data_IF_256078696379
#
_entry.id   IF_256078696379
#
_cell.length_a   1.000
_cell.length_b   1.000
_cell.length_c   1.000
_cell.angle_alpha   90.00
_cell.angle_beta   90.00
_cell.angle_gamma   90.00
#
_symmetry.space_group_name_H-M   'P 1'
#
loop_
_entity.id
_entity.type
_entity.pdbx_description
1 polymer ?
#
# COMPACT_ATOMS: atom_id res chain seq x y z
N UNK A 1 -9.07 22.47 -2.66
CA UNK A 1 -8.18 20.84 -2.05
C UNK A 1 -9.45 19.62 -2.36
N UNK A 2 -9.07 18.68 -3.16
CA UNK A 2 -9.83 17.76 -3.43
C UNK A 2 -9.45 16.07 -2.88
N UNK A 3 -9.83 15.63 -2.53
CA UNK A 3 -9.04 14.17 -1.64
C UNK A 3 -9.74 12.95 -2.65
N UNK A 4 -9.23 12.79 -3.58
CA UNK A 4 -10.22 11.72 -4.47
C UNK A 4 -9.84 10.23 -3.92
N UNK A 5 -10.44 9.88 -2.74
CA UNK A 5 -10.83 8.59 -2.63
C UNK A 5 -11.17 7.73 -3.53
N UNK A 6 -9.99 6.53 -3.85
CA UNK A 6 -10.22 5.73 -4.67
C UNK A 6 -11.10 4.50 -4.88
N UNK A 7 -11.86 3.89 -3.73
CA UNK A 7 -12.76 3.41 -2.77
C UNK A 7 -14.06 4.01 -3.61
N UNK A 8 -14.85 3.23 -4.04
CA UNK A 8 -16.45 3.16 -4.13
C UNK A 8 -16.68 2.09 -5.00
N UNK A 9 -17.05 1.31 -4.73
CA UNK A 9 -18.04 0.16 -5.57
C UNK A 9 -19.00 0.75 -7.03
N UNK A 10 -18.56 -0.18 -8.20
CA UNK A 10 -19.09 0.27 -9.28
C UNK A 10 -19.63 0.93 -9.95
N UNK A 11 -20.84 1.72 -8.63
CA UNK A 11 -21.87 2.23 -9.68
C UNK A 11 -21.82 3.96 -9.32
N UNK A 12 -21.41 4.56 -8.92
CA UNK A 12 -21.46 5.53 -8.39
C UNK A 12 -20.67 7.27 -8.96
N UNK A 13 -19.87 6.61 -9.83
CA UNK A 13 -19.14 7.77 -10.50
C UNK A 13 -18.80 7.13 -11.96
N UNK A 14 -20.03 7.67 -12.48
CA UNK A 14 -20.13 8.31 -13.76
C UNK A 14 -19.68 7.01 -14.99
N UNK A 15 -20.17 7.09 -16.16
CA UNK A 15 -20.11 6.84 -17.97
C UNK A 15 -19.81 5.74 -18.32
N UNK A 16 -21.12 4.53 -18.73
CA UNK A 16 -21.19 3.79 -19.50
C UNK A 16 -19.90 2.67 -18.88
N UNK A 17 -20.28 0.92 -18.48
CA UNK A 17 -19.44 0.32 -18.47
C UNK A 17 -19.95 -0.16 -19.95
N UNK A 18 -18.75 -0.21 -20.68
CA UNK A 18 -18.46 -0.99 -21.99
C UNK A 18 -17.16 -1.77 -21.75
N UNK A 19 -17.15 -2.98 -20.87
CA UNK A 19 -16.10 -3.61 -20.60
C UNK A 19 -16.27 -4.54 -19.55
N UNK A 20 -15.13 -5.84 -19.61
CA UNK A 20 -15.25 -6.64 -18.45
C UNK A 20 -15.00 -6.16 -17.02
N UNK A 21 -16.82 -6.26 -16.43
CA UNK A 21 -16.81 -5.86 -15.18
C UNK A 21 -15.71 -5.92 -13.70
N UNK A 22 -14.65 -7.04 -14.35
CA UNK A 22 -13.33 -6.90 -13.20
C UNK A 22 -12.35 -6.31 -13.69
N UNK A 23 -12.08 -5.36 -14.75
CA UNK A 23 -11.06 -3.95 -15.45
C UNK A 23 -11.92 -3.16 -14.61
N UNK A 24 -10.52 -2.02 -14.00
CA UNK A 24 -11.14 -0.58 -13.91
C UNK A 24 -9.68 0.08 -14.22
N UNK A 25 -9.85 0.83 -14.76
CA UNK A 25 -8.80 2.02 -14.87
C UNK A 25 -8.65 3.45 -15.40
N UNK A 26 -8.13 4.23 -14.95
CA UNK A 26 -8.02 5.21 -15.18
C UNK A 26 -7.05 6.17 -16.31
N UNK A 27 -7.43 6.44 -17.37
CA UNK A 27 -6.30 7.16 -18.62
C UNK A 27 -5.26 8.34 -17.48
N UNK A 28 -4.62 8.61 -18.19
CA UNK A 28 -3.72 9.60 -18.24
C UNK A 28 -4.45 10.99 -17.22
N UNK A 29 -4.04 11.29 -16.09
CA UNK A 29 -4.24 12.32 -15.52
C UNK A 29 -3.14 13.21 -14.98
N UNK A 30 -3.00 14.41 -15.16
CA UNK A 30 -2.14 15.63 -14.22
C UNK A 30 -1.84 15.42 -13.33
N UNK A 31 -0.33 15.24 -12.49
CA UNK A 31 -0.32 15.49 -11.32
C UNK A 31 0.97 16.91 -11.02
N UNK A 32 1.28 16.83 -9.94
CA UNK A 32 2.40 18.10 -9.51
C UNK A 32 3.23 17.43 -11.05
N UNK A 33 4.18 16.94 -11.57
CA UNK A 33 4.99 16.89 -11.66
C UNK A 33 5.24 16.11 -13.14
N UNK A 34 4.20 15.66 -13.80
CA UNK A 34 3.39 14.65 -15.27
C UNK A 34 2.26 14.26 -14.90
N UNK A 35 2.17 13.01 -15.80
CA UNK A 35 0.72 12.71 -15.87
C UNK A 35 0.91 11.04 -14.73
N UNK A 36 -0.33 10.51 -14.39
CA UNK A 36 -0.33 9.40 -14.19
C UNK A 36 -1.86 8.30 -14.65
N UNK A 37 -1.69 7.43 -14.08
CA UNK A 37 -2.88 6.21 -14.56
C UNK A 37 -2.89 5.23 -13.60
N UNK A 38 -4.13 4.36 -13.16
CA UNK A 38 -4.40 3.45 -12.64
C UNK A 38 -4.92 2.73 -13.14
N UNK A 39 -4.28 0.84 -12.69
CA UNK A 39 -5.36 0.29 -13.65
C UNK A 39 -5.55 -0.96 -12.10
N UNK A 40 -6.79 -1.78 -12.41
CA UNK A 40 -6.46 -2.75 -11.08
C UNK A 40 -7.57 -3.88 -12.00
N UNK A 41 -7.50 -4.98 -11.77
CA UNK A 41 -8.12 -6.12 -12.03
C UNK A 41 -7.87 -6.89 -11.00
N UNK A 42 -9.28 -7.11 -11.04
CA UNK A 42 -10.31 -8.23 -9.82
C UNK A 42 -10.20 -9.53 -10.14
N UNK A 43 -9.23 -10.01 -8.88
CA UNK A 43 -9.09 -11.55 -8.96
C UNK A 43 -9.95 -12.82 -8.24
N UNK A 44 -10.08 -11.64 -7.11
CA UNK A 44 -10.80 -12.27 -5.71
C UNK A 44 -12.28 -12.02 -6.27
N UNK A 45 -13.35 -13.00 -5.35
CA UNK A 45 -14.94 -12.30 -5.35
C UNK A 45 -15.44 -11.39 -5.23
N UNK A 46 -14.61 -10.85 -3.78
CA UNK A 46 -14.34 -9.26 -4.08
C UNK A 46 -13.15 -8.77 -3.42
N UNK A 47 -12.86 -7.66 -4.18
CA UNK A 47 -11.79 -7.38 -4.49
C UNK A 47 -10.74 -6.67 -3.56
N UNK A 48 -9.98 -7.56 -2.53
CA UNK A 48 -9.15 -7.02 -1.05
C UNK A 48 -8.29 -5.63 -1.52
N UNK A 49 -7.59 -5.85 -2.61
CA UNK A 49 -6.51 -4.45 -3.07
C UNK A 49 -7.39 -2.81 -3.29
N UNK A 50 -6.91 -2.37 -2.60
CA UNK A 50 -7.29 -0.65 -2.81
C UNK A 50 -6.16 0.04 -3.16
N UNK A 51 -6.33 1.35 -3.65
CA UNK A 51 -5.78 2.15 -4.15
C UNK A 51 -5.64 4.04 -3.83
N UNK A 52 -5.05 4.42 -4.14
CA UNK A 52 -5.45 6.15 -3.92
C UNK A 52 -4.27 6.94 -4.57
N UNK A 53 -4.89 7.99 -5.59
CA UNK A 53 -3.90 9.20 -5.70
C UNK A 53 -4.43 10.58 -4.99
N UNK A 54 -3.78 11.32 -4.42
CA UNK A 54 -3.60 12.74 -4.23
C UNK A 54 -2.94 13.36 -4.67
N UNK A 55 -3.28 14.51 -5.25
CA UNK A 55 -2.38 15.18 -6.69
C UNK A 55 -2.98 17.28 -5.58
N UNK A 56 -1.92 18.04 -5.70
CA UNK A 56 -1.92 19.12 -6.15
C UNK A 56 -0.90 19.67 -6.65
N UNK A 57 -1.04 21.32 -7.10
CA UNK A 57 0.40 21.91 -7.72
C UNK A 57 1.66 21.42 -7.04
N UNK A 58 1.53 20.95 -5.97
CA UNK A 58 2.81 21.11 -5.30
C UNK A 58 3.51 19.46 -4.81
N UNK A 59 2.27 18.41 -4.49
CA UNK A 59 2.35 17.04 -3.93
C UNK A 59 1.65 16.18 -4.94
N UNK A 60 2.03 15.29 -4.98
CA UNK A 60 1.49 13.88 -5.58
C UNK A 60 1.91 12.58 -4.61
N UNK A 61 0.53 12.24 -3.86
CA UNK A 61 1.08 10.91 -3.01
C UNK A 61 -0.14 9.96 -3.71
N UNK A 62 0.94 8.72 -3.99
CA UNK A 62 0.26 7.17 -4.72
C UNK A 62 0.04 6.44 -3.28
N UNK A 63 -0.53 5.61 -2.75
CA UNK A 63 -0.80 4.24 -2.23
C UNK A 63 -1.48 3.34 -2.85
N UNK A 64 -0.78 2.06 -2.50
CA UNK A 64 -1.34 1.04 -3.26
C UNK A 64 -0.87 -0.47 -2.10
N UNK A 65 -2.31 -0.85 -1.60
CA UNK A 65 -2.51 -1.59 -0.21
C UNK A 65 -3.20 -2.95 -1.26
N UNK A 66 -2.68 -4.13 -0.92
CA UNK A 66 -2.59 -5.46 -1.00
C UNK A 66 -3.66 -5.93 0.13
N UNK A 67 -4.94 -5.83 0.59
CA UNK A 67 -5.51 -6.70 1.13
C UNK A 67 -5.31 -8.35 1.33
N UNK A 68 -5.12 -8.71 2.99
CA UNK A 68 -5.70 -10.25 2.84
C UNK A 68 -6.56 -10.54 3.90
N UNK A 69 -7.00 -11.87 3.83
CA UNK A 69 -7.95 -12.12 4.92
C UNK A 69 -9.47 -11.73 4.79
N UNK A 70 -9.44 -10.35 3.60
CA UNK A 70 -10.77 -9.49 3.93
C UNK A 70 -10.51 -8.51 3.54
N UNK A 71 -10.79 -7.30 2.85
CA UNK A 71 -11.03 -5.98 2.58
C UNK A 71 -10.89 -4.98 3.65
N UNK A 72 -11.25 -5.08 4.76
CA UNK A 72 -11.31 -4.37 5.90
C UNK A 72 -10.23 -3.30 6.37
N UNK A 73 -8.82 -4.03 6.15
CA UNK A 73 -7.70 -3.58 6.53
C UNK A 73 -7.12 -2.55 5.14
N UNK A 74 -7.45 -2.54 4.20
CA UNK A 74 -6.81 -2.21 3.19
C UNK A 74 -7.98 -0.64 2.71
N UNK A 75 -9.24 -1.41 2.97
CA UNK A 75 -9.90 0.20 3.38
C UNK A 75 -10.08 0.82 4.54
N UNK A 76 -9.87 0.44 5.58
CA UNK A 76 -9.20 1.18 6.31
C UNK A 76 -7.69 2.28 6.68
N UNK A 77 -7.24 1.14 5.76
CA UNK A 77 -5.58 2.26 5.37
C UNK A 77 -5.96 3.45 4.33
N UNK A 78 -6.10 3.02 3.02
CA UNK A 78 -7.02 3.77 2.45
C UNK A 78 -8.06 4.91 2.90
N UNK A 79 -8.42 5.16 3.72
CA UNK A 79 -9.29 6.02 4.37
C UNK A 79 -9.09 6.80 5.01
N UNK A 80 -7.81 6.46 5.96
CA UNK A 80 -6.91 7.48 6.96
C UNK A 80 -5.81 7.63 6.82
N UNK A 81 -4.87 6.89 5.88
CA UNK A 81 -3.74 7.01 5.72
C UNK A 81 -2.88 8.47 5.66
N UNK A 82 -3.59 8.98 4.06
CA UNK A 82 -3.41 10.24 3.31
C UNK A 82 -4.01 11.28 4.48
N UNK A 83 -5.06 10.93 5.68
CA UNK A 83 -5.83 11.83 6.27
C UNK A 83 -4.85 12.42 7.68
N UNK A 84 -3.63 11.46 8.06
CA UNK A 84 -3.16 11.59 8.71
C UNK A 84 -1.49 11.88 8.29
N UNK A 85 -1.39 11.66 6.95
CA UNK A 85 -0.42 12.36 6.41
C UNK A 85 -0.44 14.00 6.24
N UNK A 86 -1.55 14.35 5.84
CA UNK A 86 -1.78 15.39 4.93
C UNK A 86 -2.06 16.47 6.89
N UNK A 87 -2.27 16.04 7.74
CA UNK A 87 -2.13 16.25 9.48
C UNK A 87 -1.46 16.77 9.63
N UNK A 88 -0.45 15.68 9.99
CA UNK A 88 0.84 15.32 10.30
C UNK A 88 1.88 16.38 9.18
N UNK A 89 1.96 16.40 8.34
CA UNK A 89 2.58 17.95 7.09
C UNK A 89 2.20 18.74 7.15
N UNK A 90 1.24 19.47 7.70
CA UNK A 90 0.79 20.55 7.92
C UNK A 90 1.17 20.79 9.11
N UNK A 91 1.04 20.10 10.45
CA UNK A 91 2.14 20.35 11.53
C UNK A 91 3.30 20.50 11.54
N UNK A 92 3.66 20.03 10.41
CA UNK A 92 5.59 20.12 10.62
C UNK A 92 5.95 20.73 9.33
N UNK A 93 5.14 21.78 8.56
CA UNK A 93 5.32 22.61 7.33
C UNK A 93 5.85 22.06 6.47
N UNK A 94 5.58 19.93 6.10
CA UNK A 94 6.12 19.55 4.71
C UNK A 94 5.84 18.20 4.98
N UNK A 95 6.03 17.61 4.12
CA UNK A 95 6.40 15.78 3.84
C UNK A 95 7.82 15.66 4.56
N UNK A 96 8.00 14.71 5.54
CA UNK A 96 9.34 13.82 5.82
C UNK A 96 9.29 12.87 6.14
N UNK A 97 10.30 11.76 6.51
CA UNK A 97 9.85 10.66 6.87
C UNK A 97 9.77 10.74 8.49
N UNK A 98 9.80 11.75 8.82
CA UNK A 98 8.98 11.54 10.08
C UNK A 98 7.18 11.51 10.59
N UNK A 99 7.21 12.75 9.40
CA UNK A 99 5.77 12.64 9.31
C UNK A 99 5.37 11.26 8.54
N UNK A 100 5.84 10.15 7.74
CA UNK A 100 5.42 9.36 7.00
C UNK A 100 5.17 8.47 8.25
N UNK A 101 6.04 8.46 9.02
CA UNK A 101 5.91 7.26 10.31
C UNK A 101 4.84 7.35 11.03
N UNK A 102 5.09 8.64 11.94
CA UNK A 102 3.68 9.39 12.43
C UNK A 102 2.33 8.90 11.98
N UNK A 103 2.09 8.85 10.71
CA UNK A 103 1.07 8.42 9.97
C UNK A 103 0.68 7.44 9.82
N UNK A 104 1.55 6.41 9.15
CA UNK A 104 1.60 4.63 9.44
C UNK A 104 0.96 4.32 10.91
N UNK A 105 2.34 5.09 12.05
CA UNK A 105 1.74 5.08 13.31
C UNK A 105 -0.10 4.88 13.90
N UNK A 106 0.11 6.11 13.77
CA UNK A 106 -1.61 6.76 13.70
C UNK A 106 -2.59 5.77 13.34
N UNK A 107 -2.42 5.06 11.84
CA UNK A 107 -3.14 4.12 11.29
C UNK A 107 -3.43 3.16 11.53
N UNK A 108 -1.93 2.25 12.25
CA UNK A 108 -2.27 1.36 12.69
C UNK A 108 -2.52 1.47 14.19
N UNK A 109 -2.49 2.11 15.33
CA UNK A 109 -2.62 2.45 16.12
C UNK A 109 -4.87 2.45 16.22
N UNK A 110 -5.40 3.34 15.09
CA UNK A 110 -6.75 3.33 15.29
C UNK A 110 -7.01 2.02 14.60
N UNK A 111 -6.63 1.51 13.76
CA UNK A 111 -6.93 0.40 13.18
C UNK A 111 -6.84 -0.83 14.49
N UNK A 112 -6.14 -1.10 15.12
CA UNK A 112 -5.76 -2.52 16.12
C UNK A 112 -7.33 -1.61 17.30
N UNK A 113 -7.52 -0.62 17.31
CA UNK A 113 -8.81 -0.02 18.21
C UNK A 113 -10.17 -0.36 17.61
N UNK A 114 -9.89 -0.26 16.28
CA UNK A 114 -11.26 -0.48 15.81
C UNK A 114 -11.15 -2.41 15.91
N UNK A 115 -9.85 -3.15 15.77
CA UNK A 115 -10.23 -4.72 15.49
C UNK A 115 -10.77 -5.16 17.02
N UNK A 116 -10.33 -4.43 17.99
CA UNK A 116 -10.51 -4.34 19.36
C UNK A 116 -12.31 -4.80 19.90
N UNK A 117 -12.52 -3.27 19.05
CA UNK A 117 -13.88 -3.27 19.13
C UNK A 117 -15.23 -3.96 18.41
N UNK A 118 -14.46 -4.29 17.04
CA UNK A 118 -15.48 -5.30 16.28
C UNK A 118 -15.38 -6.61 16.77
N UNK A 119 -14.28 -7.05 17.42
CA UNK A 119 -14.11 -8.21 17.67
C UNK A 119 -14.91 -8.98 18.35
N UNK A 120 -16.03 -8.83 19.10
CA UNK A 120 -17.22 -9.74 19.63
C UNK A 120 -17.62 -10.03 18.63
N UNK A 121 -18.44 -9.01 17.66
CA UNK A 121 -19.18 -9.58 17.02
C UNK A 121 -18.32 -9.38 15.05
N UNK A 122 -17.07 -9.97 14.66
CA UNK A 122 -16.55 -10.18 13.78
C UNK A 122 -15.57 -10.18 14.19
N UNK A 123 -15.26 -12.03 14.96
CA UNK A 123 -13.75 -12.58 15.25
C UNK A 123 -13.05 -12.57 14.18
N UNK A 124 -13.50 -12.65 12.81
CA UNK A 124 -12.53 -12.70 11.59
C UNK A 124 -11.51 -11.72 11.23
N UNK A 125 -12.08 -10.06 12.11
CA UNK A 125 -11.30 -9.08 11.60
C UNK A 125 -9.95 -9.32 12.52
N UNK A 126 -9.34 -9.70 12.75
CA UNK A 126 -8.26 -9.99 13.80
C UNK A 126 -7.58 -10.97 12.99
N UNK A 127 -7.52 -11.43 11.27
CA UNK A 127 -7.07 -12.11 10.62
C UNK A 127 -6.68 -11.41 9.33
N UNK A 128 -7.52 -9.99 9.25
CA UNK A 128 -7.35 -9.22 8.20
C UNK A 128 -6.19 -8.41 8.24
N UNK A 129 -5.51 -8.11 7.24
CA UNK A 129 -4.13 -7.77 7.09
C UNK A 129 -3.88 -6.83 5.64
N UNK A 130 -3.45 -6.21 5.59
CA UNK A 130 -2.99 -5.57 4.41
C UNK A 130 -1.16 -5.21 4.28
N UNK A 131 -0.70 -4.54 3.56
CA UNK A 131 0.65 -4.71 2.38
C UNK A 131 0.10 -3.11 2.73
N UNK A 132 1.34 -2.73 2.68
CA UNK A 132 0.81 -1.13 2.17
C UNK A 132 2.03 -0.34 1.56
N UNK A 133 2.39 0.17 0.85
CA UNK A 133 2.93 1.07 -0.25
C UNK A 133 2.16 2.58 -0.37
N UNK A 134 3.59 3.26 0.08
CA UNK A 134 3.16 4.76 -0.24
C UNK A 134 4.34 5.29 -0.92
N UNK A 135 3.98 6.29 -2.40
CA UNK A 135 5.00 7.06 -3.05
C UNK A 135 4.69 8.15 -2.91
N UNK A 136 5.50 9.51 -2.47
CA UNK A 136 4.94 10.97 -2.10
C UNK A 136 5.85 11.48 -3.38
N UNK A 137 5.77 12.23 -3.91
CA UNK A 137 6.58 13.54 -4.80
C UNK A 137 5.84 15.32 -3.85
N UNK A 138 6.96 15.36 -3.21
CA UNK A 138 6.64 17.09 -2.54
C UNK A 138 7.78 17.43 -2.56
N UNK A 139 7.74 18.73 -3.06
CA UNK A 139 8.81 19.65 -3.22
C UNK A 139 10.33 19.28 -3.63
N UNK A 140 10.10 18.79 -4.58
CA UNK A 140 10.96 17.83 -5.24
C UNK A 140 11.77 16.79 -5.29
N UNK A 141 11.27 15.94 -4.35
CA UNK A 141 11.43 15.00 -3.43
C UNK A 141 10.99 13.52 -3.66
N UNK A 142 11.55 12.50 -3.48
CA UNK A 142 10.65 11.61 -4.02
C UNK A 142 11.04 10.59 -2.67
N UNK A 143 9.90 10.30 -1.70
CA UNK A 143 9.70 9.51 -0.89
C UNK A 143 8.62 7.67 -1.01
N UNK A 144 9.63 7.38 -0.42
CA UNK A 144 9.23 5.83 -0.30
C UNK A 144 8.78 5.15 0.50
N UNK A 145 7.73 4.45 1.29
CA UNK A 145 7.28 3.28 2.30
C UNK A 145 6.88 2.56 2.14
N UNK A 146 7.65 1.44 2.43
CA UNK A 146 6.94 -0.03 2.11
C UNK A 146 6.35 -1.11 3.24
N UNK A 147 5.50 -1.54 3.42
CA UNK A 147 4.94 -2.67 4.73
C UNK A 147 4.54 -3.60 3.64
N UNK A 148 5.36 -4.53 3.56
CA UNK A 148 5.01 -5.95 3.00
C UNK A 148 5.57 -5.97 1.41
N UNK A 149 5.20 -6.80 0.51
CA UNK A 149 5.43 -7.42 -0.85
C UNK A 149 5.22 -6.11 -1.72
N UNK A 150 4.38 -5.30 -1.93
CA UNK A 150 4.22 -4.26 -2.90
C UNK A 150 5.61 -3.51 -3.18
N UNK A 151 5.67 -3.20 -4.47
CA UNK A 151 7.13 -2.75 -4.23
C UNK A 151 6.56 -1.24 -5.52
N UNK A 152 7.50 -0.50 -5.33
CA UNK A 152 7.88 0.91 -5.51
C UNK A 152 9.01 0.70 -7.05
N UNK A 153 9.22 1.03 -8.67
CA UNK A 153 10.01 0.69 -9.09
C UNK A 153 10.22 2.25 -10.16
N UNK A 154 11.34 2.90 -9.92
CA UNK A 154 11.43 4.15 -10.66
C UNK A 154 12.09 3.56 -12.36
N UNK A 155 11.58 3.77 -13.15
CA UNK A 155 11.92 3.86 -14.65
C UNK A 155 12.71 5.12 -14.90
N UNK A 156 14.48 5.00 -15.46
CA UNK A 156 15.28 6.14 -15.72
C UNK A 156 15.39 5.74 -16.81
N UNK A 157 15.87 7.13 -17.63
CA UNK A 157 16.24 6.63 -19.29
C UNK A 157 17.80 6.38 -19.44
N UNK A 158 18.78 5.77 -20.03
CA UNK A 158 19.87 5.67 -19.84
C UNK A 158 20.16 6.60 -20.78
N UNK A 159 22.02 6.62 -20.55
CA UNK A 159 22.47 7.85 -21.00
C UNK A 159 22.65 7.83 -22.50
N UNK A 160 22.33 6.50 -22.81
CA UNK A 160 22.74 6.54 -24.30
C UNK A 160 21.35 6.61 -24.91
N UNK A 161 21.19 7.89 -25.52
CA UNK A 161 20.38 8.37 -26.20
C UNK A 161 20.51 7.91 -27.80
N UNK A 162 20.78 6.97 -27.98
CA UNK A 162 20.76 6.39 -29.39
C UNK A 162 19.78 5.05 -28.83
N UNK A 163 19.98 4.53 -28.10
CA UNK A 163 19.33 3.09 -27.96
C UNK A 163 17.97 3.41 -26.65
N UNK A 164 17.44 4.15 -26.73
CA UNK A 164 15.88 4.91 -25.40
C UNK A 164 15.94 3.26 -24.34
N UNK A 165 17.00 3.27 -23.77
CA UNK A 165 17.06 2.00 -23.04
C UNK A 165 16.34 3.11 -21.86
N UNK A 166 15.94 1.54 -21.01
CA UNK A 166 15.01 2.20 -20.09
C UNK A 166 15.37 1.58 -18.48
N UNK A 167 16.20 1.88 -17.41
CA UNK A 167 17.29 1.37 -16.27
C UNK A 167 15.98 1.63 -15.66
N UNK A 168 15.19 -0.14 -15.00
CA UNK A 168 14.44 -0.05 -14.02
C UNK A 168 15.31 0.25 -12.57
N UNK A 169 14.90 0.91 -11.35
CA UNK A 169 15.46 0.76 -10.16
C UNK A 169 14.38 0.57 -9.42
N UNK A 170 14.56 -0.41 -8.30
CA UNK A 170 14.06 -0.63 -7.40
C UNK A 170 13.98 0.15 -6.21
N UNK A 171 13.14 0.72 -6.12
CA UNK A 171 13.22 1.79 -4.66
C UNK A 171 12.88 1.27 -3.79
N UNK A 172 12.53 -0.05 -3.49
CA UNK A 172 11.40 -0.69 -2.05
C UNK A 172 11.83 -2.27 -1.88
N UNK A 173 12.22 -2.63 -0.93
CA UNK A 173 12.14 -4.11 -0.41
C UNK A 173 11.06 -4.62 0.15
N UNK A 174 11.31 -5.83 -0.61
CA UNK A 174 10.31 -6.47 -0.37
C UNK A 174 10.52 -7.04 1.14
N UNK A 175 9.18 -6.99 1.98
CA UNK A 175 9.44 -7.60 3.25
C UNK A 175 8.59 -8.83 3.45
N UNK A 176 9.23 -10.03 2.81
CA UNK A 176 7.84 -11.32 3.26
C UNK A 176 9.19 -12.28 3.57
N UNK A 177 8.58 -13.60 4.67
CA UNK A 177 9.67 -14.48 4.65
C UNK A 177 10.31 -15.47 3.77
N UNK A 178 9.96 -15.31 2.38
CA UNK A 178 10.81 -16.14 1.60
C UNK A 178 12.13 -15.53 1.42
N UNK A 179 12.52 -13.96 2.02
CA UNK A 179 13.76 -13.67 2.35
C UNK A 179 14.18 -13.94 3.67
N UNK A 180 15.51 -14.30 3.60
CA UNK A 180 16.04 -14.91 4.85
C UNK A 180 16.40 -13.97 6.09
N UNK A 181 16.93 -12.84 5.60
CA UNK A 181 16.72 -12.07 6.82
C UNK A 181 15.86 -11.43 7.30
N UNK A 182 14.55 -11.47 6.37
CA UNK A 182 13.48 -11.56 6.97
C UNK A 182 12.72 -12.34 7.95
N UNK A 183 13.08 -13.97 7.71
CA UNK A 183 13.12 -14.88 8.79
C UNK A 183 13.28 -15.21 9.74
N UNK A 184 15.18 -14.34 9.91
CA UNK A 184 15.80 -14.22 11.24
C UNK A 184 15.60 -13.17 11.78
N UNK A 185 14.95 -12.32 11.23
CA UNK A 185 14.46 -11.05 12.42
C UNK A 185 13.15 -11.62 12.85
N UNK A 186 12.16 -12.26 12.27
CA UNK A 186 10.58 -12.53 12.77
C UNK A 186 11.31 -13.61 14.12
N UNK A 187 11.96 -14.39 13.53
CA UNK A 187 12.55 -15.55 14.72
C UNK A 187 12.78 -14.83 15.87
N UNK A 188 13.90 -13.67 15.70
CA UNK A 188 14.75 -13.11 16.87
C UNK A 188 13.76 -12.28 17.61
N UNK A 189 12.69 -11.62 17.10
CA UNK A 189 11.92 -10.89 17.58
C UNK A 189 10.18 -11.76 18.60
N UNK A 190 10.26 -13.38 18.48
CA UNK A 190 9.46 -14.13 18.56
C UNK A 190 10.57 -15.54 19.33
N UNK A 191 11.39 -15.30 20.47
CA UNK A 191 11.93 -16.11 20.70
C UNK A 191 11.40 -17.25 21.30
N UNK A 192 10.27 -17.34 21.99
CA UNK A 192 9.11 -18.23 22.65
C UNK A 192 7.94 -19.25 21.53
N UNK A 193 8.31 -18.92 20.42
CA UNK A 193 7.47 -19.29 19.58
C UNK A 193 8.45 -20.31 18.04
N UNK A 194 8.65 -21.28 18.31
CA UNK A 194 9.11 -21.84 17.34
C UNK A 194 8.56 -22.25 15.79
N UNK A 195 7.18 -22.04 15.90
CA UNK A 195 6.46 -22.08 14.65
C UNK A 195 5.82 -20.55 14.63
N UNK A 196 6.86 -19.45 14.61
CA UNK A 196 6.40 -18.19 14.20
C UNK A 196 6.59 -18.32 12.99
N UNK A 197 7.82 -18.89 12.11
CA UNK A 197 7.71 -18.80 10.84
C UNK A 197 8.02 -20.49 10.31
N UNK A 198 7.23 -20.77 9.43
CA UNK A 198 7.14 -22.85 9.36
C UNK A 198 7.21 -22.52 7.47
N UNK A 199 7.46 -23.37 7.24
CA UNK A 199 7.92 -24.07 5.54
C UNK A 199 6.32 -24.90 5.23
N UNK A 200 6.34 -24.67 4.81
CA UNK A 200 4.49 -25.82 4.28
C UNK A 200 3.72 -25.43 2.63
N UNK A 201 4.07 -26.58 2.28
CA UNK A 201 3.17 -26.84 0.74
C UNK A 201 4.32 -26.19 0.32
N UNK A 202 5.42 -25.67 -0.10
CA UNK A 202 6.41 -25.49 -0.92
C UNK A 202 7.05 -23.72 -0.36
N UNK A 203 6.50 -23.28 0.32
CA UNK A 203 6.72 -21.49 0.87
C UNK A 203 6.86 -21.51 2.20
N UNK A 204 7.67 -20.52 2.66
CA UNK A 204 7.69 -20.06 3.90
C UNK A 204 6.30 -19.27 4.24
N UNK A 205 5.67 -18.96 5.60
CA UNK A 205 4.72 -18.66 6.05
C UNK A 205 4.73 -18.14 7.72
N UNK A 206 4.51 -16.82 7.66
CA UNK A 206 4.13 -16.36 9.41
C UNK A 206 3.34 -17.58 10.06
N UNK A 207 3.71 -18.20 10.86
CA UNK A 207 2.26 -19.13 11.23
C UNK A 207 1.73 -20.14 10.84
N UNK A 208 2.20 -20.13 9.39
CA UNK A 208 1.53 -21.11 8.09
C UNK A 208 0.38 -20.30 7.33
N UNK A 209 -0.05 -19.15 7.55
CA UNK A 209 -0.81 -18.50 7.07
C UNK A 209 -0.13 -17.90 6.26
N UNK A 210 0.36 -15.97 6.34
CA UNK A 210 1.05 -15.41 5.33
C UNK A 210 2.62 -15.42 5.11
N UNK A 211 2.87 -14.74 4.07
CA UNK A 211 4.22 -14.54 3.82
C UNK A 211 4.90 -13.68 3.79
N UNK A 212 3.78 -12.32 3.84
CA UNK A 212 4.28 -11.21 4.23
C UNK A 212 4.70 -10.80 5.53
N UNK A 213 5.85 -10.18 6.37
CA UNK A 213 6.07 -9.75 7.31
C UNK A 213 6.28 -8.02 7.49
N UNK A 214 5.01 -7.64 8.36
CA UNK A 214 4.99 -6.49 8.30
C UNK A 214 5.71 -6.30 9.67
#
# INVERSE_FOLDING_TARGET
MMMRSCCRPLERCFGRINGDGLLWHMDLKPHASGDFSIAVVQANSSLEDQSQVFTSPSATYVGVYDGHGGPEASRFVNRHLFSYLHKFSKEQGGLSSDVIKRAFHATEEDFIQLVKRSLPGMPKIASVGSCCLVGAISEGELYVANLGDSRAVLGRRGFDAEKNSVIAERLSTDHNVSCEEVRKEVESLHPDDQDVVVYIRGVWRIKGIIQSGS
#
